data_IF_484829211663
#
_entry.id   IF_484829211663
#
_cell.length_a   1.000
_cell.length_b   1.000
_cell.length_c   1.000
_cell.angle_alpha   90.00
_cell.angle_beta   90.00
_cell.angle_gamma   90.00
#
_symmetry.space_group_name_H-M   'P 1'
#
loop_
_entity.id
_entity.type
_entity.pdbx_description
1 polymer ?
#
# COMPACT_ATOMS: atom_id res chain seq x y z
N UNK A 1 -21.79 -10.77 10.49
CA UNK A 1 -21.80 -9.50 9.84
C UNK A 1 -22.05 -10.08 8.45
N UNK A 2 -22.66 -8.94 7.87
CA UNK A 2 -22.90 -8.94 6.18
C UNK A 2 -21.78 -8.40 5.54
N UNK A 3 -22.07 -8.67 4.08
CA UNK A 3 -20.75 -8.48 3.22
C UNK A 3 -20.58 -7.53 3.20
N UNK A 4 -21.78 -5.74 3.28
CA UNK A 4 -21.65 -4.50 3.29
C UNK A 4 -20.75 -3.86 4.53
N UNK A 5 -20.92 -4.73 5.79
CA UNK A 5 -20.24 -4.85 7.03
C UNK A 5 -18.59 -4.86 6.48
N UNK A 6 -18.76 -6.06 6.03
CA UNK A 6 -16.99 -6.77 5.96
C UNK A 6 -16.42 -5.27 4.77
N UNK A 7 -16.97 -4.77 3.66
CA UNK A 7 -16.57 -3.87 2.32
C UNK A 7 -16.46 -2.33 3.40
N UNK A 8 -17.09 -2.41 4.33
CA UNK A 8 -17.09 -0.87 4.47
C UNK A 8 -16.03 -0.42 6.30
N UNK A 9 -15.45 -1.71 6.21
CA UNK A 9 -13.93 -1.72 7.21
C UNK A 9 -12.94 -2.19 6.10
N UNK A 10 -13.16 -2.78 4.98
CA UNK A 10 -11.33 -2.58 4.38
C UNK A 10 -11.67 -1.35 3.48
N UNK A 11 -10.15 -1.00 3.33
CA UNK A 11 -9.65 0.25 2.43
C UNK A 11 -9.02 -0.12 1.39
N UNK A 12 -8.67 0.36 -0.06
CA UNK A 12 -8.46 -0.39 -0.56
C UNK A 12 -6.98 1.31 -0.99
N UNK A 13 -5.96 1.28 -0.76
CA UNK A 13 -4.83 1.35 -1.40
C UNK A 13 -4.75 1.66 -2.78
N UNK A 14 -4.83 2.66 -3.29
CA UNK A 14 -4.59 2.89 -4.89
C UNK A 14 -3.25 3.76 -5.55
N UNK A 15 -2.55 3.38 -6.11
CA UNK A 15 -1.43 4.73 -7.11
C UNK A 15 -1.95 5.87 -7.18
N UNK A 16 -1.37 6.62 -6.56
CA UNK A 16 -1.90 8.11 -6.61
C UNK A 16 -1.14 8.39 -8.01
N UNK A 17 -0.46 8.07 -8.15
CA UNK A 17 0.35 8.25 -9.78
C UNK A 17 0.87 7.12 -10.31
N UNK A 18 1.40 7.34 -12.04
CA UNK A 18 1.81 6.37 -12.40
C UNK A 18 3.15 6.21 -11.68
N UNK A 19 3.59 5.07 -11.66
CA UNK A 19 5.01 4.72 -11.65
C UNK A 19 6.14 3.31 -11.63
N UNK A 20 6.68 2.89 -10.40
CA UNK A 20 7.45 1.64 -10.46
C UNK A 20 6.81 1.36 -9.22
N UNK A 21 6.63 0.55 -8.40
CA UNK A 21 6.57 -0.08 -6.85
C UNK A 21 6.97 -0.48 -6.67
N UNK A 22 7.71 -0.27 -5.48
CA UNK A 22 9.17 -0.72 -4.59
C UNK A 22 8.50 -0.86 -3.19
N UNK A 23 8.61 -2.00 -2.19
CA UNK A 23 7.97 -2.74 -1.28
C UNK A 23 8.71 -2.00 0.10
N UNK A 24 10.18 -1.48 -0.58
CA UNK A 24 11.42 -1.37 0.61
C UNK A 24 11.74 -0.03 0.31
N UNK A 25 12.84 0.38 0.99
CA UNK A 25 13.44 1.78 0.52
C UNK A 25 14.77 1.34 -0.38
N UNK A 26 15.42 0.42 -0.03
CA UNK A 26 16.77 -0.09 -0.83
C UNK A 26 16.21 -2.06 -0.73
N UNK A 27 17.22 -2.13 -1.67
CA UNK A 27 17.28 -3.37 -1.80
C UNK A 27 18.10 -4.45 -0.48
N UNK A 28 18.80 -3.70 0.04
CA UNK A 28 19.00 -4.38 1.71
C UNK A 28 18.10 -3.65 2.65
N UNK A 29 17.36 -2.86 2.57
CA UNK A 29 16.84 -3.39 3.67
C UNK A 29 15.09 -4.01 3.86
N UNK A 30 14.57 -4.26 4.99
CA UNK A 30 13.44 -5.09 4.56
C UNK A 30 12.18 -3.69 3.91
N UNK A 31 11.33 -4.93 3.62
CA UNK A 31 9.97 -4.39 3.51
C UNK A 31 9.11 -3.25 4.43
N UNK A 32 8.55 -2.55 3.83
CA UNK A 32 7.94 -1.05 4.89
C UNK A 32 6.68 -1.92 6.14
N UNK A 33 6.57 -3.30 5.38
CA UNK A 33 5.07 -3.48 5.87
C UNK A 33 4.74 -5.17 4.87
N UNK A 34 4.13 -6.21 6.01
CA UNK A 34 3.90 -7.23 5.25
C UNK A 34 2.57 -7.52 5.74
N UNK A 35 2.52 -8.67 4.82
CA UNK A 35 0.48 -9.08 5.47
C UNK A 35 0.43 -9.40 6.61
N UNK A 36 -0.59 -8.91 7.47
CA UNK A 36 -1.10 -8.92 8.86
C UNK A 36 -0.12 -7.89 9.42
N UNK A 37 0.28 -7.05 9.25
CA UNK A 37 0.90 -6.13 10.13
C UNK A 37 -0.10 -5.11 10.37
N UNK A 38 0.14 -4.49 11.51
CA UNK A 38 -0.78 -3.34 12.07
C UNK A 38 -0.50 -1.94 11.73
N UNK A 39 -0.70 -1.30 10.84
CA UNK A 39 -0.35 0.37 10.23
C UNK A 39 -1.08 1.18 11.15
N UNK A 40 -0.40 2.64 11.01
CA UNK A 40 -1.12 3.75 10.95
C UNK A 40 -1.48 4.43 10.42
N UNK A 41 -2.64 5.52 10.31
CA UNK A 41 -2.59 6.62 9.45
C UNK A 41 -1.41 7.29 9.23
N UNK A 42 -1.07 7.75 7.88
CA UNK A 42 0.52 7.92 7.29
C UNK A 42 1.50 7.15 7.56
N UNK A 43 1.72 6.49 7.79
CA UNK A 43 2.63 5.35 8.17
C UNK A 43 2.56 5.01 6.73
N UNK A 44 4.37 5.27 6.23
CA UNK A 44 4.82 4.82 5.03
C UNK A 44 4.83 3.39 4.50
N UNK A 45 3.84 2.75 3.70
CA UNK A 45 3.71 1.65 3.07
C UNK A 45 4.27 1.11 1.98
N UNK A 46 4.95 1.86 0.95
CA UNK A 46 5.44 1.59 -0.24
C UNK A 46 6.16 3.04 -0.69
N UNK A 47 6.87 2.89 -1.96
CA UNK A 47 7.28 4.28 -2.42
C UNK A 47 7.06 3.61 -4.29
N UNK A 48 6.81 5.23 -5.02
CA UNK A 48 6.21 4.95 -6.52
C UNK A 48 7.61 5.67 -6.84
N UNK A 49 8.03 5.02 -7.66
CA UNK A 49 8.84 6.21 -8.47
C UNK A 49 8.85 6.56 -10.27
N UNK A 50 8.98 7.93 -10.27
CA UNK A 50 8.63 8.45 -11.51
C UNK A 50 9.28 9.61 -11.41
N UNK A 51 9.89 9.61 -12.67
CA UNK A 51 11.30 10.69 -13.50
C UNK A 51 12.41 10.61 -12.18
N UNK A 52 12.37 9.63 -11.93
CA UNK A 52 13.60 9.70 -10.79
C UNK A 52 13.49 10.12 -9.57
N UNK A 53 12.12 10.20 -9.25
CA UNK A 53 11.49 10.73 -7.64
C UNK A 53 11.17 9.80 -7.63
N UNK A 54 10.93 9.66 -6.17
CA UNK A 54 10.80 8.55 -4.88
C UNK A 54 9.24 9.42 -3.91
N UNK A 55 7.92 8.85 -4.45
CA UNK A 55 6.99 9.51 -4.00
C UNK A 55 6.63 7.87 -2.68
N UNK A 56 6.34 8.74 -1.83
CA UNK A 56 5.90 7.66 -0.49
C UNK A 56 4.67 7.30 -0.15
N UNK A 57 4.15 6.23 -0.37
CA UNK A 57 2.43 5.98 -0.08
C UNK A 57 2.31 5.83 0.82
N UNK A 58 1.44 6.64 1.60
CA UNK A 58 1.03 6.57 2.80
C UNK A 58 -0.51 5.69 3.07
N UNK A 59 -0.17 5.09 4.34
CA UNK A 59 -1.56 4.61 4.81
C UNK A 59 -2.86 6.04 5.35
N UNK A 60 -3.89 5.70 4.33
CA UNK A 60 -5.40 6.49 4.51
C UNK A 60 -5.99 6.20 5.89
N UNK A 61 -5.35 4.79 7.14
CA UNK A 61 -6.49 4.85 7.82
C UNK A 61 -5.09 3.99 8.62
N UNK A 62 -5.65 4.18 10.25
CA UNK A 62 -5.03 3.16 11.33
C UNK A 62 -5.89 1.94 10.91
N UNK A 63 -5.12 0.29 10.79
CA UNK A 63 -5.48 -1.06 10.84
C UNK A 63 -4.35 -1.58 10.29
N UNK A 64 -4.55 -2.83 9.99
CA UNK A 64 -4.40 -4.23 9.33
C UNK A 64 -4.17 -4.33 7.85
N UNK A 65 -2.65 -5.14 7.61
CA UNK A 65 -2.44 -5.05 6.14
C UNK A 65 -3.22 -6.36 6.00
N UNK A 66 -4.34 -6.42 5.09
CA UNK A 66 -5.19 -7.84 4.70
C UNK A 66 -4.51 -8.40 3.61
N UNK A 67 -3.96 -7.64 2.45
CA UNK A 67 -3.49 -8.17 1.19
C UNK A 67 -2.68 -6.84 0.29
N UNK A 68 -1.59 -7.15 -0.10
CA UNK A 68 -0.73 -6.66 -0.97
C UNK A 68 -0.77 -7.19 -2.42
N UNK A 69 -1.79 -6.61 -3.32
CA UNK A 69 -1.76 -6.82 -4.84
C UNK A 69 -0.37 -6.83 -5.20
N UNK A 70 -0.16 -5.72 -5.49
CA UNK A 70 1.39 -5.07 -6.03
C UNK A 70 2.42 -5.77 -6.24
N UNK A 71 3.31 -5.95 -7.09
CA UNK A 71 4.36 -6.95 -6.41
C UNK A 71 5.97 -6.01 -6.85
N UNK A 72 7.39 -5.92 -6.23
CA UNK A 72 8.57 -5.27 -6.06
C UNK A 72 8.73 -4.99 -7.48
N UNK A 73 9.09 -3.57 -8.22
CA UNK A 73 9.86 -3.32 -9.26
C UNK A 73 8.62 -3.15 -10.56
N UNK A 74 7.20 -3.88 -10.04
CA UNK A 74 6.58 -3.11 -11.18
C UNK A 74 5.93 -2.28 -11.39
N UNK A 75 5.80 -1.57 -12.79
CA UNK A 75 5.97 -0.61 -13.10
C UNK A 75 3.88 -0.99 -12.94
N UNK A 76 3.34 0.58 -12.16
CA UNK A 76 1.76 0.59 -11.84
C UNK A 76 1.53 1.95 -12.63
N UNK A 77 -0.11 1.65 -13.26
CA UNK A 77 -0.78 2.61 -13.52
C UNK A 77 -1.72 3.72 -12.32
N UNK A 78 -1.59 5.04 -12.53
CA UNK A 78 -2.91 5.44 -12.03
C UNK A 78 -3.51 4.77 -11.46
N UNK A 79 -4.26 4.76 -10.29
CA UNK A 79 -4.99 4.16 -10.11
C UNK A 79 -5.03 2.69 -9.47
N UNK A 80 -4.38 1.80 -9.76
CA UNK A 80 -3.99 0.72 -10.10
C UNK A 80 -4.59 0.23 -8.37
N UNK A 81 -4.85 -0.81 -7.81
CA UNK A 81 -4.50 -1.22 -6.46
C UNK A 81 -3.34 -2.07 -6.07
N UNK A 82 -2.68 -1.02 -4.76
CA UNK A 82 -1.56 -2.06 -3.94
C UNK A 82 -1.80 -2.45 -2.98
N UNK A 83 -2.59 -2.29 -1.96
CA UNK A 83 -3.20 -2.57 -0.94
C UNK A 83 -4.31 -2.90 -0.31
N UNK A 84 -4.61 -3.71 0.57
CA UNK A 84 -6.08 -3.39 1.00
C UNK A 84 -6.00 -3.77 2.77
N UNK A 85 -6.25 -2.88 3.25
CA UNK A 85 -6.38 -2.46 4.49
C UNK A 85 -7.70 -2.78 5.50
N UNK A 86 -7.67 -3.57 6.63
CA UNK A 86 -9.22 -3.84 7.34
C UNK A 86 -8.84 -2.72 8.40
N UNK A 87 -9.67 -1.96 8.93
CA UNK A 87 -9.44 -0.15 9.13
C UNK A 87 -9.85 -1.10 10.90
N UNK A 88 -9.09 -0.29 12.18
CA UNK A 88 -9.21 -0.90 12.88
C UNK A 88 -10.76 -0.37 13.84
#
# INVERSE_FOLDING_TARGET
MNASEENAKKVEVRAPMSGVFYTRPSPDEPAYVAVGDTVKKKQVLALLETMKVFQKVKSPANGKIVEIIAEEETPLKDDDLMFVIEKA
#
